data_IF_979257018709
#
_entry.id   IF_979257018709
#
_cell.length_a   1.000
_cell.length_b   1.000
_cell.length_c   1.000
_cell.angle_alpha   90.00
_cell.angle_beta   90.00
_cell.angle_gamma   90.00
#
_symmetry.space_group_name_H-M   'P 1'
#
loop_
_entity.id
_entity.type
_entity.pdbx_description
1 polymer ?
#
# COMPACT_ATOMS: atom_id res chain seq x y z
N UNK A 1 -4.06 -0.66 -24.24
CA UNK A 1 -3.94 -1.87 -22.73
C UNK A 1 -5.18 -1.66 -22.01
N UNK A 2 -4.83 -2.55 -21.61
CA UNK A 2 -6.05 -3.05 -20.72
C UNK A 2 -6.34 -2.19 -19.38
N UNK A 3 -7.90 -1.59 -19.37
CA UNK A 3 -7.76 -0.27 -17.97
C UNK A 3 -9.35 -1.04 -17.42
N UNK A 4 -9.01 -0.19 -16.21
CA UNK A 4 -10.87 -0.27 -15.41
C UNK A 4 -11.26 1.55 -15.81
N UNK A 5 -12.54 1.70 -16.13
CA UNK A 5 -13.00 3.00 -16.11
C UNK A 5 -14.21 2.78 -14.93
N UNK A 6 -13.79 3.53 -13.97
CA UNK A 6 -14.68 3.86 -12.42
C UNK A 6 -15.39 4.73 -12.54
N UNK A 7 -16.97 4.67 -12.31
CA UNK A 7 -17.63 5.93 -11.98
C UNK A 7 -18.41 5.41 -10.84
N UNK A 8 -18.88 6.68 -10.09
CA UNK A 8 -19.33 6.66 -8.78
C UNK A 8 -20.67 7.47 -9.02
N UNK A 9 -21.62 6.93 -8.24
CA UNK A 9 -23.01 7.88 -9.43
C UNK A 9 -23.19 8.00 -10.15
N UNK A 10 -22.80 7.45 -11.27
CA UNK A 10 -23.36 8.10 -12.73
C UNK A 10 -21.70 8.91 -13.19
N UNK A 11 -21.31 9.19 -12.53
CA UNK A 11 -19.41 10.21 -12.39
C UNK A 11 -18.61 9.70 -13.01
N UNK A 12 -17.73 9.79 -13.82
CA UNK A 12 -16.46 8.86 -14.01
C UNK A 12 -15.69 9.92 -13.09
N UNK A 13 -14.63 8.35 -12.06
CA UNK A 13 -14.04 9.19 -11.16
C UNK A 13 -12.29 9.20 -12.21
N UNK A 14 -11.93 8.20 -12.52
CA UNK A 14 -10.93 7.71 -13.44
C UNK A 14 -10.50 6.79 -14.32
N UNK A 15 -10.01 6.48 -15.11
CA UNK A 15 -9.63 5.27 -15.54
C UNK A 15 -7.77 5.23 -15.46
N UNK A 16 -8.29 3.97 -14.54
CA UNK A 16 -6.86 3.64 -13.93
C UNK A 16 -6.71 2.44 -15.05
N UNK A 17 -4.92 1.75 -15.21
CA UNK A 17 -4.60 1.06 -16.79
C UNK A 17 -2.86 1.22 -16.45
N UNK A 18 -2.30 0.18 -16.41
CA UNK A 18 -0.54 0.12 -16.82
C UNK A 18 -0.33 -1.09 -18.51
N UNK A 19 0.27 -0.36 -19.04
CA UNK A 19 1.26 -1.60 -20.31
C UNK A 19 1.84 -2.67 -19.37
N UNK A 20 2.45 -2.35 -18.42
CA UNK A 20 2.68 -3.77 -17.72
C UNK A 20 2.71 -3.39 -15.68
N UNK A 21 2.26 -4.48 -15.32
CA UNK A 21 1.99 -4.30 -14.02
C UNK A 21 0.83 -5.07 -13.74
N UNK A 22 0.41 -4.52 -12.47
CA UNK A 22 -0.68 -5.10 -11.74
C UNK A 22 -1.67 -3.42 -11.69
N UNK A 23 -2.73 -3.49 -12.08
CA UNK A 23 -3.89 -3.15 -12.15
C UNK A 23 -5.20 -3.71 -10.67
N UNK A 24 -5.60 -2.65 -9.59
CA UNK A 24 -6.55 -2.98 -9.01
C UNK A 24 -7.63 -1.86 -8.51
N UNK A 25 -8.71 -2.33 -8.26
CA UNK A 25 -9.70 -1.49 -8.01
C UNK A 25 -10.61 -2.35 -6.69
N UNK A 26 -10.62 -1.84 -5.94
CA UNK A 26 -10.51 -2.64 -4.49
C UNK A 26 -11.67 -1.71 -3.25
N UNK A 27 -12.67 -2.82 -3.05
CA UNK A 27 -13.77 -2.02 -2.46
C UNK A 27 -13.63 -2.82 -1.25
N UNK A 28 -13.06 -1.52 0.02
CA UNK A 28 -12.54 -1.85 1.39
C UNK A 28 -14.13 -1.65 2.32
N UNK A 29 -14.60 -2.97 3.10
CA UNK A 29 -15.28 -2.32 4.19
C UNK A 29 -14.96 -2.94 5.24
N UNK A 30 -14.55 -2.32 6.45
CA UNK A 30 -13.74 -2.72 7.70
C UNK A 30 -15.30 -2.20 8.81
N UNK A 31 -15.14 -3.19 9.39
CA UNK A 31 -16.15 -3.11 10.99
C UNK A 31 -15.15 -4.05 11.86
N UNK A 32 -14.63 -3.25 12.58
CA UNK A 32 -13.77 -3.37 13.87
C UNK A 32 -14.69 -3.52 15.40
N UNK A 33 -15.59 -4.22 15.57
CA UNK A 33 -15.87 -3.84 16.94
C UNK A 33 -15.47 -3.81 18.32
N UNK A 34 -15.13 -3.07 18.91
CA UNK A 34 -14.22 -3.14 20.18
C UNK A 34 -13.08 -2.02 20.42
N UNK A 35 -12.32 -1.03 18.88
CA UNK A 35 -11.78 -0.34 18.35
C UNK A 35 -11.32 0.49 19.76
N UNK A 36 -10.41 0.32 20.60
CA UNK A 36 -10.67 1.74 21.16
C UNK A 36 -10.59 3.01 21.16
N UNK A 37 -11.20 3.69 20.96
CA UNK A 37 -11.12 5.35 20.29
C UNK A 37 -10.01 5.82 21.00
N UNK A 38 -9.20 5.53 22.51
CA UNK A 38 -8.44 6.55 23.03
C UNK A 38 -6.95 5.83 22.61
N UNK A 39 -7.05 4.77 22.00
CA UNK A 39 -5.22 3.89 21.61
C UNK A 39 -4.56 4.65 20.68
N UNK A 40 -5.61 5.35 19.31
CA UNK A 40 -5.22 5.75 18.06
C UNK A 40 -5.01 7.01 17.97
N UNK A 41 -4.09 7.95 17.88
CA UNK A 41 -3.67 9.10 17.21
C UNK A 41 -3.37 8.38 15.71
N UNK A 42 -4.49 8.15 15.16
CA UNK A 42 -4.68 7.66 13.81
C UNK A 42 -5.98 6.74 13.73
N UNK A 43 -6.39 6.48 14.33
CA UNK A 43 -7.41 5.12 14.41
C UNK A 43 -8.27 5.27 13.60
N UNK A 44 -8.49 4.15 12.10
CA UNK A 44 -9.77 3.64 11.55
C UNK A 44 -10.57 4.00 12.36
N UNK A 45 -11.75 4.13 11.52
CA UNK A 45 -13.37 4.44 12.62
C UNK A 45 -13.71 3.02 12.67
N UNK A 46 -14.36 3.04 13.56
CA UNK A 46 -15.25 1.66 14.26
C UNK A 46 -16.03 0.90 12.82
N UNK A 47 -16.52 1.50 11.44
CA UNK A 47 -16.82 0.98 10.35
C UNK A 47 -16.21 2.22 9.36
N UNK A 48 -15.87 1.24 8.36
CA UNK A 48 -14.86 2.64 7.17
C UNK A 48 -15.28 1.24 5.67
N UNK A 49 -16.22 2.37 4.88
CA UNK A 49 -16.37 1.78 3.86
C UNK A 49 -15.50 2.61 2.75
N UNK A 50 -14.76 2.23 1.29
CA UNK A 50 -13.92 3.41 0.50
C UNK A 50 -13.70 2.29 -0.81
N UNK A 51 -13.46 2.99 -1.67
CA UNK A 51 -12.83 2.23 -2.79
C UNK A 51 -10.77 3.14 -2.97
N UNK A 52 -10.89 2.24 -3.54
CA UNK A 52 -9.03 2.09 -3.54
C UNK A 52 -8.57 1.51 -4.98
N UNK A 53 -8.14 2.86 -6.37
CA UNK A 53 -7.80 2.08 -7.31
C UNK A 53 -5.89 2.66 -7.38
N UNK A 54 -5.66 1.30 -7.52
CA UNK A 54 -3.90 1.59 -7.32
C UNK A 54 -3.03 0.22 -8.45
N UNK A 55 -2.26 0.32 -8.22
CA UNK A 55 -1.43 -0.61 -9.04
C UNK A 55 0.37 -0.67 -8.39
N UNK A 56 0.93 -1.26 -9.33
CA UNK A 56 2.47 -1.75 -9.14
C UNK A 56 2.85 -1.50 -10.47
N UNK A 57 3.80 -0.84 -11.19
CA UNK A 57 4.34 -0.69 -12.37
C UNK A 57 5.59 -1.61 -12.14
N UNK A 58 5.46 -2.56 -12.71
CA UNK A 58 6.69 -3.79 -13.23
C UNK A 58 7.64 -2.81 -13.28
N UNK A 59 7.50 -1.96 -13.95
CA UNK A 59 9.55 -0.82 -14.41
C UNK A 59 9.51 -0.97 -13.49
N UNK A 60 9.15 0.18 -12.71
CA UNK A 60 9.68 1.26 -11.73
C UNK A 60 9.55 0.77 -10.27
N UNK A 61 9.17 -0.51 -10.18
CA UNK A 61 8.64 -0.81 -8.95
C UNK A 61 7.97 0.02 -8.14
N UNK A 62 6.93 1.47 -8.33
CA UNK A 62 6.39 1.94 -7.58
C UNK A 62 5.03 1.31 -7.36
N UNK A 63 4.32 1.71 -5.90
CA UNK A 63 3.16 1.19 -6.15
C UNK A 63 2.49 2.88 -6.55
N UNK A 64 1.47 2.76 -7.70
CA UNK A 64 0.53 3.84 -7.90
C UNK A 64 -0.90 4.11 -7.48
N UNK A 65 -1.12 4.93 -6.76
CA UNK A 65 -3.01 5.29 -6.82
C UNK A 65 -3.04 6.46 -7.74
N UNK A 66 -4.38 5.92 -8.49
CA UNK A 66 -4.96 7.25 -9.13
C UNK A 66 -6.27 7.62 -8.01
N UNK A 67 -6.73 6.35 -7.53
CA UNK A 67 -7.86 7.41 -6.16
C UNK A 67 -8.33 6.57 -5.16
N UNK A 68 -8.28 7.25 -3.92
CA UNK A 68 -9.04 6.92 -2.88
C UNK A 68 -10.30 7.52 -2.22
N UNK A 69 -11.29 7.02 -1.94
CA UNK A 69 -12.18 8.03 -1.91
C UNK A 69 -13.39 7.21 -0.41
N UNK A 70 -13.52 7.23 0.47
CA UNK A 70 -15.09 7.20 1.38
C UNK A 70 -16.53 7.16 0.57
N UNK A 71 -16.46 5.95 0.81
CA UNK A 71 -18.40 5.68 0.11
C UNK A 71 -19.16 5.45 1.17
N UNK A 72 -20.21 6.04 0.82
CA UNK A 72 -21.21 5.26 2.37
C UNK A 72 -22.61 4.81 1.36
N UNK A 73 -23.21 3.99 2.43
CA UNK A 73 -24.55 3.18 1.80
C UNK A 73 -24.88 3.83 0.92
N UNK A 74 -25.72 3.65 -0.04
CA UNK A 74 -26.48 3.84 -1.09
C UNK A 74 -25.20 4.74 -2.37
N UNK A 75 -24.19 4.85 -2.14
CA UNK A 75 -23.18 5.46 -3.23
C UNK A 75 -23.23 3.67 -4.17
N UNK A 76 -23.45 4.31 -5.63
CA UNK A 76 -23.16 3.59 -6.29
C UNK A 76 -22.13 3.35 -7.43
N UNK A 77 -21.19 1.99 -7.34
CA UNK A 77 -19.73 1.74 -8.06
C UNK A 77 -19.94 1.33 -9.76
N UNK A 78 -19.42 1.45 -10.28
CA UNK A 78 -19.50 0.89 -11.82
C UNK A 78 -18.01 0.74 -12.16
N UNK A 79 -18.09 -0.38 -12.21
CA UNK A 79 -16.26 -0.48 -12.72
C UNK A 79 -16.85 -1.22 -14.50
N UNK A 80 -15.96 -0.64 -15.85
CA UNK A 80 -15.88 -0.92 -17.05
C UNK A 80 -14.73 -1.62 -17.78
N UNK A 81 -14.48 -2.69 -17.71
CA UNK A 81 -13.07 -3.25 -18.39
C UNK A 81 -13.01 -2.67 -19.99
N UNK A 82 -11.99 -2.21 -19.89
CA UNK A 82 -11.91 -1.33 -22.07
C UNK A 82 -10.32 -1.34 -22.44
N UNK A 83 -10.59 -1.27 -23.08
CA UNK A 83 -9.51 -0.93 -24.07
C UNK A 83 -9.16 0.10 -24.26
N UNK A 84 -7.80 0.77 -23.79
CA UNK A 84 -7.80 2.40 -24.44
C UNK A 84 -6.35 3.25 -24.81
N UNK A 85 -5.77 3.61 -25.70
CA UNK A 85 -4.40 3.75 -25.62
C UNK A 85 -3.49 4.28 -24.53
N UNK A 86 -4.76 5.19 -23.65
CA UNK A 86 -3.84 5.99 -22.43
C UNK A 86 -4.87 5.88 -21.09
N UNK A 87 -4.32 5.63 -20.11
CA UNK A 87 -5.15 6.15 -19.22
C UNK A 87 -4.96 7.66 -18.20
N UNK A 88 -5.66 7.51 -17.55
CA UNK A 88 -5.46 8.66 -16.54
C UNK A 88 -4.13 8.22 -15.51
N UNK A 89 -3.38 9.53 -15.68
CA UNK A 89 -2.12 10.05 -14.51
C UNK A 89 -2.64 9.49 -13.32
N UNK A 90 -1.96 8.56 -12.54
CA UNK A 90 -1.78 8.39 -10.84
C UNK A 90 -1.78 9.76 -10.24
N UNK A 91 -2.15 9.79 -9.31
CA UNK A 91 -2.14 10.95 -8.47
C UNK A 91 -1.08 10.82 -7.18
N UNK A 92 -1.03 9.77 -6.81
CA UNK A 92 0.57 9.46 -6.38
C UNK A 92 1.18 8.28 -6.82
N UNK A 93 2.58 8.40 -6.65
CA UNK A 93 3.94 7.67 -6.87
C UNK A 93 4.64 7.24 -5.58
N UNK A 94 4.63 5.70 -5.05
CA UNK A 94 5.52 5.45 -4.12
C UNK A 94 5.84 4.44 -4.28
N UNK A 95 7.48 5.13 -4.29
CA UNK A 95 8.56 4.32 -4.34
C UNK A 95 9.05 3.37 -3.22
N UNK A 96 8.85 2.00 -3.60
CA UNK A 96 9.35 0.85 -2.42
C UNK A 96 11.14 1.71 -2.17
N UNK A 97 10.98 1.69 -0.62
CA UNK A 97 12.70 2.35 0.01
C UNK A 97 13.06 1.19 0.60
N UNK A 98 14.49 0.55 0.00
CA UNK A 98 14.80 -0.80 0.57
C UNK A 98 15.50 -0.65 1.72
N UNK A 99 15.77 0.70 2.58
CA UNK A 99 16.54 0.47 3.29
C UNK A 99 15.19 0.70 4.64
N UNK A 100 13.97 1.23 4.02
CA UNK A 100 12.50 1.10 5.16
C UNK A 100 12.24 -0.37 5.09
N UNK A 101 12.07 -1.06 4.44
CA UNK A 101 11.56 -2.61 4.03
C UNK A 101 12.61 -2.92 4.99
N UNK A 102 13.78 -3.06 4.38
CA UNK A 102 14.97 -3.84 5.88
C UNK A 102 14.57 -3.66 7.10
N UNK A 103 14.72 -2.21 7.46
CA UNK A 103 14.14 -2.00 8.90
C UNK A 103 12.65 -2.33 9.03
N UNK A 104 11.93 -2.34 8.40
CA UNK A 104 10.52 -3.04 8.72
C UNK A 104 10.30 -4.54 8.95
N UNK A 105 11.35 -5.39 8.11
CA UNK A 105 11.68 -7.15 7.72
C UNK A 105 12.49 -6.87 9.50
N UNK A 106 13.14 -6.53 9.81
CA UNK A 106 13.69 -6.72 11.25
C UNK A 106 13.18 -6.40 12.58
N UNK A 107 12.29 -5.55 12.38
CA UNK A 107 11.64 -5.07 13.37
C UNK A 107 10.58 -6.25 13.49
N UNK A 108 10.08 -7.01 12.59
CA UNK A 108 8.90 -8.04 12.25
C UNK A 108 9.03 -9.32 13.28
N UNK A 109 10.77 -9.84 12.33
CA UNK A 109 11.22 -10.96 12.82
C UNK A 109 11.82 -10.83 14.26
N UNK A 110 12.23 -9.92 14.79
CA UNK A 110 12.01 -9.52 16.41
C UNK A 110 10.78 -9.94 17.02
N UNK A 111 9.90 -9.12 16.87
CA UNK A 111 8.09 -9.40 16.98
C UNK A 111 8.40 -10.79 17.44
N UNK A 112 8.05 -11.49 16.18
CA UNK A 112 7.84 -12.87 16.01
C UNK A 112 8.55 -14.00 17.09
N UNK A 113 9.79 -13.46 16.74
CA UNK A 113 10.95 -13.99 17.42
C UNK A 113 10.44 -13.96 19.12
N UNK A 114 10.13 -13.08 19.54
CA UNK A 114 9.49 -12.60 20.56
C UNK A 114 8.37 -13.54 21.53
N UNK A 115 7.51 -13.69 20.41
CA UNK A 115 6.18 -14.11 20.72
C UNK A 115 6.48 -15.98 20.66
N UNK A 116 7.56 -16.40 19.52
CA UNK A 116 7.53 -18.17 19.79
C UNK A 116 8.97 -18.33 20.53
N UNK A 117 9.70 -17.44 21.75
CA UNK A 117 10.26 -17.45 22.03
C UNK A 117 11.80 -18.30 21.35
N UNK A 118 11.67 -17.21 20.43
CA UNK A 118 13.22 -17.73 19.74
C UNK A 118 14.00 -16.42 19.55
N UNK A 119 15.60 -16.37 19.74
CA UNK A 119 16.36 -15.81 19.74
C UNK A 119 16.89 -15.05 18.71
N UNK A 120 16.60 -14.22 18.10
CA UNK A 120 17.61 -13.74 16.69
C UNK A 120 19.04 -13.19 17.44
N UNK A 121 20.10 -14.00 16.72
CA UNK A 121 21.36 -13.71 16.96
C UNK A 121 21.93 -12.53 15.37
N UNK A 122 22.47 -11.66 15.59
CA UNK A 122 22.95 -11.07 14.62
C UNK A 122 24.34 -10.81 13.62
N UNK A 123 24.44 -11.35 12.77
CA UNK A 123 26.28 -11.18 11.85
C UNK A 123 26.64 -10.00 12.44
N UNK A 124 27.61 -10.56 13.53
CA UNK A 124 28.80 -9.64 14.01
C UNK A 124 29.65 -8.89 12.98
N UNK A 125 29.56 -7.64 12.80
CA UNK A 125 30.36 -6.68 11.65
C UNK A 125 31.55 -7.04 12.17
N UNK A 126 32.23 -7.39 10.94
CA UNK A 126 33.88 -7.97 11.25
C UNK A 126 34.91 -6.99 11.86
N UNK A 127 36.27 -7.30 12.32
CA UNK A 127 36.98 -6.29 12.86
C UNK A 127 36.92 -5.12 11.91
N UNK A 128 37.52 -5.48 10.65
CA UNK A 128 37.30 -4.62 9.31
C UNK A 128 36.78 -3.69 9.08
N UNK A 129 35.57 -3.74 9.57
CA UNK A 129 34.40 -3.12 9.40
C UNK A 129 34.15 -1.79 10.63
N UNK A 130 34.71 -2.13 11.60
CA UNK A 130 34.94 -1.22 12.56
C UNK A 130 35.92 -0.57 12.94
N UNK A 131 37.29 -0.78 11.98
CA UNK A 131 38.15 0.39 11.56
C UNK A 131 38.23 1.25 10.87
N UNK A 132 37.25 0.96 9.61
CA UNK A 132 37.07 2.16 8.84
C UNK A 132 36.20 2.90 8.91
N UNK A 133 35.29 3.23 10.39
CA UNK A 133 34.45 3.97 11.68
C UNK A 133 34.75 4.64 12.30
N UNK A 134 36.44 4.62 12.48
CA UNK A 134 37.17 5.68 13.28
C UNK A 134 38.04 6.29 12.93
N UNK A 135 38.44 6.70 11.50
CA UNK A 135 39.21 6.87 10.48
C UNK A 135 38.88 7.68 9.85
N UNK A 136 37.36 8.46 9.90
CA UNK A 136 37.21 9.57 9.18
C UNK A 136 36.68 10.31 9.83
#
# INVERSE_FOLDING_TARGET
>A
MTAFEIFLNGKRLCTVGLESGVVSTILNWVNTPGANPRRAKGSVPKEFLSIHAGGLDAKTNEHLIWKRRNLKVGDAVSIRVVEVPKADKPRERIKREPRQELRATKKYVRQTARKLGWQVVGKKKSAQQRARKRTG
#
